data_IF_297869085175
#
_entry.id   IF_297869085175
#
_cell.length_a   1.000
_cell.length_b   1.000
_cell.length_c   1.000
_cell.angle_alpha   90.00
_cell.angle_beta   90.00
_cell.angle_gamma   90.00
#
_symmetry.space_group_name_H-M   'P 1'
#
loop_
_entity.id
_entity.type
_entity.pdbx_description
1 polymer ?
#
# COMPACT_ATOMS: atom_id res chain seq x y z
N UNK A 1 -51.48 -14.62 4.03
CA UNK A 1 -50.51 -15.29 3.41
C UNK A 1 -49.35 -15.28 3.95
N UNK A 2 -48.63 -16.04 4.75
CA UNK A 2 -47.03 -15.88 5.21
C UNK A 2 -46.25 -15.13 4.38
N UNK A 3 -45.43 -14.47 4.30
CA UNK A 3 -44.12 -14.27 3.17
C UNK A 3 -43.39 -14.86 2.99
N UNK A 4 -43.23 -15.43 1.49
CA UNK A 4 -42.84 -16.16 1.10
C UNK A 4 -41.11 -15.99 1.73
N UNK A 5 -40.15 -16.76 2.06
CA UNK A 5 -39.02 -17.27 2.15
C UNK A 5 -38.14 -17.89 1.70
N UNK A 6 -37.03 -17.20 1.64
CA UNK A 6 -36.03 -18.11 0.90
C UNK A 6 -35.76 -19.64 1.38
N UNK A 7 -36.03 -19.52 2.80
CA UNK A 7 -36.40 -21.05 3.40
C UNK A 7 -37.57 -22.30 3.09
N UNK A 8 -38.32 -21.35 2.39
CA UNK A 8 -39.77 -21.57 2.22
C UNK A 8 -39.95 -21.74 0.18
N UNK A 9 -38.70 -21.64 -0.52
CA UNK A 9 -38.60 -21.98 -2.05
C UNK A 9 -38.24 -23.64 -2.00
N UNK A 10 -38.29 -23.99 -3.30
CA UNK A 10 -37.95 -25.24 -3.58
C UNK A 10 -36.65 -25.61 -3.51
N UNK A 11 -35.91 -26.67 -3.35
CA UNK A 11 -34.73 -26.63 -2.67
C UNK A 11 -33.54 -26.59 -4.31
N UNK A 12 -34.47 -26.57 -5.39
CA UNK A 12 -33.53 -26.28 -6.71
C UNK A 12 -33.36 -24.44 -7.16
N UNK A 13 -34.57 -23.70 -6.69
CA UNK A 13 -34.56 -22.32 -6.44
C UNK A 13 -33.39 -21.96 -5.71
N UNK A 14 -33.37 -22.56 -3.96
CA UNK A 14 -32.77 -21.96 -3.39
C UNK A 14 -31.10 -22.45 -3.64
N UNK A 15 -30.91 -23.24 -4.43
CA UNK A 15 -29.64 -24.29 -4.67
C UNK A 15 -28.75 -23.16 -5.69
N UNK A 16 -29.94 -22.66 -7.27
CA UNK A 16 -29.82 -21.73 -7.77
C UNK A 16 -29.08 -20.51 -7.01
N UNK A 17 -30.12 -19.67 -6.40
CA UNK A 17 -29.74 -18.94 -6.14
C UNK A 17 -28.62 -18.52 -5.18
N UNK A 18 -27.95 -20.06 -3.54
CA UNK A 18 -26.84 -19.60 -3.67
C UNK A 18 -25.75 -20.26 -4.29
N UNK A 19 -26.22 -20.82 -5.37
CA UNK A 19 -24.67 -20.60 -6.37
C UNK A 19 -24.10 -19.11 -6.83
N UNK A 20 -25.33 -18.70 -7.20
CA UNK A 20 -24.86 -16.97 -7.77
C UNK A 20 -24.59 -16.24 -6.34
N UNK A 21 -24.50 -17.26 -4.95
CA UNK A 21 -23.23 -16.39 -4.52
C UNK A 21 -22.37 -16.63 -4.27
N UNK A 22 -21.77 -17.58 -4.11
CA UNK A 22 -20.48 -18.78 -4.03
C UNK A 22 -19.39 -17.57 -5.21
N UNK A 23 -18.37 -17.71 -3.50
CA UNK A 23 -17.04 -16.97 -4.21
C UNK A 23 -15.73 -17.76 -4.06
N UNK A 24 -15.02 -18.33 -5.18
CA UNK A 24 -13.98 -19.00 -5.19
C UNK A 24 -12.80 -17.95 -4.68
N UNK A 25 -12.26 -18.78 -3.26
CA UNK A 25 -11.23 -17.99 -2.50
C UNK A 25 -10.14 -18.75 -2.79
N UNK A 26 -8.68 -18.37 -3.16
CA UNK A 26 -7.53 -19.50 -3.35
C UNK A 26 -6.36 -18.43 -2.21
N UNK A 27 -5.52 -19.46 -1.76
CA UNK A 27 -4.79 -19.11 -0.68
C UNK A 27 -3.42 -19.66 -1.03
N UNK A 28 -2.41 -20.02 -0.31
CA UNK A 28 -1.05 -20.55 -0.58
C UNK A 28 -1.49 -21.72 0.56
N UNK A 29 -2.37 -21.30 1.70
CA UNK A 29 -2.13 -22.28 2.72
C UNK A 29 -3.16 -23.63 2.45
N UNK A 30 -4.42 -23.25 2.15
CA UNK A 30 -5.63 -24.64 1.97
C UNK A 30 -5.50 -24.28 0.37
N UNK A 31 -5.05 -23.84 -0.47
CA UNK A 31 -5.45 -24.35 -1.92
C UNK A 31 -6.75 -22.82 -2.20
N UNK A 32 -7.56 -23.57 -2.97
CA UNK A 32 -8.82 -23.02 -3.36
C UNK A 32 -9.72 -23.40 -2.41
N UNK A 33 -10.66 -22.75 -2.03
CA UNK A 33 -11.94 -23.13 -1.18
C UNK A 33 -13.22 -22.22 -1.39
N UNK A 34 -14.52 -22.86 -1.49
CA UNK A 34 -15.57 -22.32 -1.99
C UNK A 34 -16.12 -21.34 -0.82
N UNK A 35 -16.38 -20.25 -1.05
CA UNK A 35 -16.83 -19.54 -0.25
C UNK A 35 -18.57 -18.77 -0.19
N UNK A 36 -19.24 -18.80 0.85
CA UNK A 36 -20.61 -18.28 0.46
C UNK A 36 -21.24 -17.69 1.84
N UNK A 37 -21.67 -16.49 1.76
CA UNK A 37 -22.43 -15.90 3.22
C UNK A 37 -23.70 -16.70 3.75
N UNK A 38 -24.15 -17.56 3.08
CA UNK A 38 -25.29 -18.26 3.35
C UNK A 38 -24.58 -19.56 3.87
N UNK A 39 -23.69 -20.09 3.90
CA UNK A 39 -23.39 -21.19 4.70
C UNK A 39 -23.77 -21.15 5.99
N UNK A 40 -23.39 -19.92 6.95
CA UNK A 40 -23.27 -19.39 8.31
C UNK A 40 -24.63 -19.02 9.24
N UNK A 41 -25.83 -19.05 8.07
CA UNK A 41 -27.22 -18.34 7.95
C UNK A 41 -28.06 -19.87 8.77
N UNK A 42 -27.87 -21.05 8.35
CA UNK A 42 -28.99 -22.04 8.97
C UNK A 42 -28.27 -22.84 8.48
N UNK A 43 -29.11 -24.49 8.60
CA UNK A 43 -28.09 -26.07 8.26
C UNK A 43 -28.75 -26.26 7.27
N UNK A 44 -29.87 -25.63 6.72
CA UNK A 44 -30.68 -25.59 5.72
C UNK A 44 -29.66 -25.28 4.18
N UNK A 45 -29.54 -24.42 4.36
CA UNK A 45 -28.38 -23.23 3.62
C UNK A 45 -27.31 -24.31 3.24
N UNK A 46 -26.71 -24.38 4.58
CA UNK A 46 -25.35 -25.39 4.63
C UNK A 46 -25.42 -26.77 4.19
N UNK A 47 -26.59 -27.32 3.96
CA UNK A 47 -27.21 -28.99 3.60
C UNK A 47 -26.77 -28.53 1.77
N UNK A 48 -27.97 -27.14 1.25
CA UNK A 48 -27.77 -27.10 -0.03
C UNK A 48 -26.33 -26.47 -0.67
N UNK A 49 -25.25 -25.76 0.00
CA UNK A 49 -24.36 -25.56 -0.46
C UNK A 49 -23.55 -26.93 -0.71
N UNK A 50 -23.32 -27.90 0.24
CA UNK A 50 -22.44 -29.12 0.37
C UNK A 50 -23.19 -29.88 -0.92
N UNK A 51 -24.75 -29.77 -1.21
CA UNK A 51 -25.21 -30.55 -2.64
C UNK A 51 -24.28 -29.48 -4.08
N UNK A 52 -24.40 -28.62 -4.15
CA UNK A 52 -24.28 -27.65 -5.01
C UNK A 52 -23.13 -27.80 -5.24
N UNK A 53 -21.54 -28.25 -4.16
CA UNK A 53 -20.33 -28.26 -4.30
C UNK A 53 -20.03 -29.68 -4.73
N UNK A 54 -21.19 -30.45 -5.03
CA UNK A 54 -20.32 -32.28 -5.80
C UNK A 54 -20.46 -31.56 -7.39
N UNK A 55 -21.41 -30.89 -7.85
CA UNK A 55 -21.82 -30.90 -9.45
C UNK A 55 -21.57 -29.48 -9.88
N UNK A 56 -21.25 -28.25 -8.59
CA UNK A 56 -21.32 -27.12 -9.59
C UNK A 56 -20.10 -26.93 -10.26
N UNK A 57 -20.36 -26.32 -11.26
CA UNK A 57 -19.11 -25.57 -12.24
C UNK A 57 -19.85 -24.07 -12.18
N UNK A 58 -18.78 -23.37 -12.18
CA UNK A 58 -18.44 -21.90 -11.74
C UNK A 58 -19.23 -21.13 -13.27
N UNK A 59 -19.86 -20.15 -13.23
CA UNK A 59 -20.09 -19.38 -14.51
C UNK A 59 -18.93 -18.68 -14.54
N UNK A 60 -18.42 -18.11 -15.77
CA UNK A 60 -17.59 -17.33 -15.75
C UNK A 60 -17.29 -15.79 -15.20
N UNK A 61 -18.23 -15.67 -14.91
CA UNK A 61 -18.50 -14.45 -14.11
C UNK A 61 -18.67 -14.59 -12.56
N UNK A 62 -18.30 -15.82 -12.34
CA UNK A 62 -17.76 -16.61 -10.71
C UNK A 62 -16.76 -15.97 -10.05
N UNK A 63 -16.84 -14.52 -8.89
CA UNK A 63 -15.84 -14.19 -8.25
C UNK A 63 -14.80 -15.09 -7.83
N UNK A 64 -13.63 -14.84 -8.80
CA UNK A 64 -12.43 -15.29 -8.08
C UNK A 64 -11.51 -14.63 -7.43
N UNK A 65 -11.23 -14.70 -5.99
CA UNK A 65 -10.36 -14.14 -5.13
C UNK A 65 -8.88 -14.54 -5.20
N UNK A 66 -7.77 -14.41 -5.31
CA UNK A 66 -6.79 -14.46 -4.98
C UNK A 66 -6.55 -13.47 -3.64
N UNK A 67 -6.43 -14.33 -2.20
CA UNK A 67 -6.24 -13.61 -0.88
C UNK A 67 -4.89 -13.03 -1.00
N UNK A 68 -3.55 -14.23 -1.22
CA UNK A 68 -2.54 -13.45 -1.06
C UNK A 68 -1.79 -13.75 -2.29
N UNK A 69 -0.64 -13.04 -3.06
CA UNK A 69 0.05 -12.94 -3.87
C UNK A 69 0.41 -14.47 -4.86
N UNK A 70 1.19 -15.33 -3.29
CA UNK A 70 1.62 -16.61 -3.60
C UNK A 70 0.33 -17.18 -4.21
N UNK A 71 -0.90 -17.28 -3.95
CA UNK A 71 -2.03 -17.94 -4.40
C UNK A 71 -2.57 -18.13 -5.96
N UNK A 72 -1.80 -17.21 -6.65
CA UNK A 72 -1.90 -17.32 -7.75
C UNK A 72 -1.51 -18.72 -9.01
N UNK A 73 0.02 -19.52 -8.33
CA UNK A 73 -0.48 -20.02 -8.47
C UNK A 73 -1.31 -21.68 -8.48
N UNK A 74 -1.78 -21.82 -7.76
CA UNK A 74 -3.57 -22.13 -7.57
C UNK A 74 -4.68 -21.84 -8.75
N UNK A 75 -4.48 -20.98 -9.41
CA UNK A 75 -5.43 -20.90 -10.65
C UNK A 75 -5.11 -21.98 -11.55
N UNK A 76 -3.91 -22.42 -11.88
CA UNK A 76 -3.66 -23.74 -12.81
C UNK A 76 -4.31 -25.05 -12.07
N UNK A 77 -3.61 -25.02 -11.11
CA UNK A 77 -4.47 -26.36 -10.30
C UNK A 77 -6.24 -25.91 -9.64
N UNK A 78 -6.83 -25.07 -10.08
CA UNK A 78 -8.03 -24.84 -9.62
C UNK A 78 -8.61 -24.87 -11.19
N UNK A 79 -8.27 -24.55 -12.94
CA UNK A 79 -8.65 -24.73 -13.89
C UNK A 79 -8.46 -26.28 -13.96
N UNK A 80 -7.34 -27.42 -13.59
CA UNK A 80 -7.36 -28.67 -13.59
C UNK A 80 -8.33 -29.31 -13.30
N UNK A 81 -8.25 -28.87 -12.04
CA UNK A 81 -10.07 -29.53 -11.25
C UNK A 81 -11.53 -29.28 -11.52
N UNK A 82 -11.82 -28.07 -12.42
CA UNK A 82 -13.14 -27.60 -13.38
C UNK A 82 -13.15 -27.84 -14.25
N UNK A 83 -11.45 -28.57 -15.42
CA UNK A 83 -11.67 -29.02 -16.21
C UNK A 83 -12.18 -31.14 -16.16
N UNK A 84 -11.69 -31.52 -15.15
CA UNK A 84 -12.53 -32.77 -14.82
C UNK A 84 -13.39 -32.95 -13.99
N UNK A 85 -13.75 -31.90 -13.50
CA UNK A 85 -15.67 -31.72 -12.90
C UNK A 85 -16.24 -32.11 -14.15
N UNK A 86 -15.93 -31.16 -14.88
CA UNK A 86 -16.88 -30.73 -16.17
C UNK A 86 -17.28 -32.10 -17.40
N UNK A 87 -15.81 -32.54 -17.36
CA UNK A 87 -15.72 -33.41 -18.05
C UNK A 87 -16.88 -35.13 -17.01
N UNK A 88 -16.53 -34.98 -15.99
CA UNK A 88 -17.42 -35.96 -14.90
C UNK A 88 -19.03 -35.88 -15.11
N UNK A 89 -19.25 -34.39 -15.51
CA UNK A 89 -20.43 -33.94 -15.67
C UNK A 89 -21.00 -33.79 -16.82
N UNK A 90 -20.09 -34.55 -18.02
CA UNK A 90 -20.54 -33.96 -19.35
C UNK A 90 -20.64 -32.51 -20.03
N UNK A 91 -20.04 -31.47 -18.97
CA UNK A 91 -21.07 -29.65 -19.33
C UNK A 91 -19.10 -29.61 -19.78
N UNK A 92 -19.23 -28.02 -20.49
CA UNK A 92 -17.82 -27.85 -20.66
C UNK A 92 -17.46 -26.51 -19.54
N UNK A 93 -16.13 -26.38 -19.21
CA UNK A 93 -15.86 -25.43 -18.47
C UNK A 93 -15.82 -24.51 -19.48
N UNK A 94 -16.15 -23.02 -19.07
CA UNK A 94 -15.72 -21.95 -20.10
C UNK A 94 -14.40 -20.94 -19.83
N UNK A 95 -13.95 -21.74 -18.45
CA UNK A 95 -12.50 -21.33 -17.87
C UNK A 95 -12.92 -19.81 -16.72
N UNK A 96 -12.06 -18.97 -16.78
CA UNK A 96 -12.02 -18.42 -15.42
C UNK A 96 -11.87 -16.80 -16.21
N UNK A 97 -12.79 -15.95 -16.01
CA UNK A 97 -12.95 -14.74 -16.97
C UNK A 97 -12.03 -13.98 -16.03
N UNK A 98 -12.70 -13.50 -14.91
CA UNK A 98 -12.29 -12.43 -14.15
C UNK A 98 -11.47 -12.74 -12.90
N UNK A 99 -10.42 -12.64 -11.81
CA UNK A 99 -9.70 -12.65 -10.92
C UNK A 99 -9.74 -11.31 -10.53
N UNK A 100 -9.76 -10.86 -9.21
CA UNK A 100 -8.87 -10.41 -7.74
C UNK A 100 -8.08 -10.54 -7.24
N UNK A 101 -6.52 -9.51 -7.18
CA UNK A 101 -5.70 -10.01 -6.49
C UNK A 101 -5.59 -9.04 -5.07
N UNK A 102 -5.46 -9.66 -4.17
CA UNK A 102 -5.30 -9.24 -2.80
C UNK A 102 -3.78 -8.79 -2.71
N UNK A 103 -3.37 -7.64 -2.62
CA UNK A 103 -2.14 -7.36 -2.29
C UNK A 103 -1.41 -7.48 -1.41
N UNK A 104 -2.37 -7.07 -0.39
CA UNK A 104 -2.46 -7.48 1.09
C UNK A 104 -2.72 -8.47 1.85
N UNK A 105 -1.85 -9.43 2.49
CA UNK A 105 -2.71 -11.04 2.77
C UNK A 105 -3.73 -10.61 3.76
N UNK A 106 -5.20 -11.31 3.23
CA UNK A 106 -6.21 -10.93 4.34
C UNK A 106 -6.13 -12.04 5.71
N UNK A 107 -5.21 -12.63 5.57
CA UNK A 107 -4.83 -13.90 6.27
C UNK A 107 -4.35 -13.41 7.25
N UNK A 108 -3.57 -12.04 7.68
CA UNK A 108 -2.37 -12.04 8.86
C UNK A 108 -3.25 -11.28 9.82
N UNK A 109 -3.37 -12.13 10.63
CA UNK A 109 -3.77 -11.73 12.24
C UNK A 109 -2.97 -11.64 13.00
N UNK A 110 -1.86 -11.88 13.76
CA UNK A 110 -1.34 -11.89 14.70
C UNK A 110 -0.48 -10.61 14.59
N UNK A 111 -0.33 -9.82 15.98
CA UNK A 111 0.92 -9.08 16.41
C UNK A 111 2.15 -9.85 16.69
N UNK A 112 3.11 -9.57 16.24
CA UNK A 112 4.36 -9.72 17.10
C UNK A 112 4.69 -9.61 18.13
N UNK A 113 4.92 -10.63 18.94
CA UNK A 113 4.92 -10.48 20.67
C UNK A 113 5.47 -8.33 20.91
N UNK A 114 4.75 -8.19 21.73
CA UNK A 114 5.10 -6.94 22.28
C UNK A 114 6.07 -6.70 22.84
N UNK A 115 7.45 -5.84 21.56
CA UNK A 115 8.51 -5.51 22.35
C UNK A 115 8.81 -4.95 23.22
N UNK A 116 9.65 -5.22 24.30
CA UNK A 116 10.03 -4.87 25.80
C UNK A 116 10.85 -3.61 25.62
N UNK A 117 10.47 -2.62 26.98
CA UNK A 117 10.70 -1.23 26.74
C UNK A 117 12.42 -0.64 26.49
N UNK A 118 13.10 -1.26 25.14
CA UNK A 118 14.28 -1.35 25.03
C UNK A 118 14.07 -0.39 24.18
N UNK A 119 15.73 0.19 23.77
CA UNK A 119 15.68 0.83 22.20
C UNK A 119 16.31 -0.12 21.38
N UNK A 120 16.31 -0.89 21.88
CA UNK A 120 16.68 -2.34 20.79
C UNK A 120 15.62 -2.90 20.05
N UNK A 121 14.42 -2.53 20.19
CA UNK A 121 13.28 -3.32 20.10
C UNK A 121 13.13 -2.92 18.57
N UNK A 122 13.16 -4.08 18.01
CA UNK A 122 12.19 -4.45 16.70
C UNK A 122 11.23 -4.10 16.19
N UNK A 123 11.35 -3.24 15.14
CA UNK A 123 9.95 -2.78 14.24
C UNK A 123 8.78 -3.64 14.20
N UNK A 124 7.96 -3.94 15.18
CA UNK A 124 6.83 -4.50 14.98
C UNK A 124 6.44 -4.83 13.96
N UNK A 125 5.94 -4.05 12.85
CA UNK A 125 5.61 -4.01 11.65
C UNK A 125 6.89 -4.79 10.64
N UNK A 126 7.59 -5.45 11.06
CA UNK A 126 8.79 -6.42 10.61
C UNK A 126 9.40 -7.68 11.68
N UNK A 127 8.64 -8.07 12.06
CA UNK A 127 8.98 -9.83 12.86
C UNK A 127 9.94 -10.75 11.88
N UNK A 128 9.28 -10.93 10.67
CA UNK A 128 10.16 -11.79 10.11
C UNK A 128 9.97 -11.41 8.24
N UNK A 129 10.09 -9.92 8.30
CA UNK A 129 9.45 -9.56 6.60
C UNK A 129 8.22 -8.66 6.79
N UNK A 130 7.63 -8.13 6.20
CA UNK A 130 6.39 -7.13 6.05
C UNK A 130 5.44 -7.99 6.73
N UNK A 131 4.88 -7.68 7.90
CA UNK A 131 3.77 -8.69 8.25
C UNK A 131 2.38 -8.55 7.43
N UNK A 132 2.10 -8.23 6.18
CA UNK A 132 0.95 -8.46 5.45
C UNK A 132 1.34 -8.24 4.28
N UNK A 133 2.58 -8.28 3.29
CA UNK A 133 3.48 -8.40 2.48
C UNK A 133 4.16 -9.55 2.63
N UNK A 134 4.00 -10.30 1.84
CA UNK A 134 5.10 -11.29 1.63
C UNK A 134 6.39 -10.80 0.37
N UNK A 135 7.76 -11.33 1.28
CA UNK A 135 9.16 -10.92 0.70
C UNK A 135 8.92 -11.31 -0.23
N UNK A 136 8.76 -12.83 -0.53
CA UNK A 136 9.15 -14.22 -1.78
C UNK A 136 7.53 -13.72 -2.77
N UNK A 137 7.77 -13.45 -3.17
CA UNK A 137 6.81 -14.01 -4.58
C UNK A 137 6.96 -14.98 -4.97
N UNK A 138 6.19 -15.78 -5.77
CA UNK A 138 6.20 -16.85 -7.12
C UNK A 138 7.84 -16.87 -7.92
N UNK A 139 8.70 -17.67 -8.26
CA UNK A 139 9.19 -17.35 -9.43
C UNK A 139 9.08 -16.56 -10.40
N UNK A 140 9.30 -15.44 -10.48
CA UNK A 140 8.35 -14.21 -11.34
C UNK A 140 8.86 -15.26 -13.38
N UNK A 141 9.49 -16.41 -12.81
CA UNK A 141 9.91 -17.09 -14.25
C UNK A 141 8.82 -17.85 -14.53
N UNK A 142 7.95 -18.27 -13.47
CA UNK A 142 6.93 -19.39 -13.58
C UNK A 142 5.45 -18.99 -13.34
N UNK A 143 5.56 -17.57 -13.24
CA UNK A 143 4.37 -17.14 -13.22
C UNK A 143 3.21 -17.09 -14.16
N UNK A 144 2.74 -17.71 -14.64
CA UNK A 144 1.91 -17.59 -15.45
C UNK A 144 -0.26 -17.43 -15.25
N UNK A 145 -0.67 -16.43 -15.93
CA UNK A 145 -2.49 -16.45 -16.09
C UNK A 145 -2.56 -17.91 -16.66
N UNK A 146 -3.82 -18.69 -16.84
CA UNK A 146 -4.75 -19.14 -17.68
C UNK A 146 -4.94 -18.22 -19.05
N UNK A 147 -4.83 -18.75 -19.96
CA UNK A 147 -5.86 -18.39 -21.04
C UNK A 147 -6.97 -17.65 -21.33
N UNK A 148 -7.78 -18.13 -20.43
CA UNK A 148 -9.71 -17.48 -20.37
C UNK A 148 -9.37 -16.40 -19.63
N UNK A 149 -8.83 -15.75 -18.54
CA UNK A 149 -8.63 -15.09 -17.69
C UNK A 149 -8.17 -13.67 -18.87
N UNK A 150 -8.99 -12.51 -18.98
CA UNK A 150 -9.64 -11.30 -19.49
C UNK A 150 -9.49 -10.32 -18.67
N UNK A 151 -9.51 -10.42 -17.38
CA UNK A 151 -9.86 -9.42 -16.48
C UNK A 151 -9.43 -8.81 -14.82
N UNK A 152 -8.08 -8.42 -14.45
CA UNK A 152 -7.15 -8.88 -13.51
C UNK A 152 -7.37 -7.44 -12.52
N UNK A 153 -8.11 -7.32 -11.57
CA UNK A 153 -8.62 -6.76 -10.28
C UNK A 153 -7.22 -6.69 -9.44
N UNK A 154 -6.44 -6.02 -9.39
CA UNK A 154 -5.37 -5.78 -8.72
C UNK A 154 -5.55 -4.92 -7.44
N UNK A 155 -5.89 -5.43 -5.89
CA UNK A 155 -6.49 -4.62 -5.04
C UNK A 155 -6.06 -4.25 -4.01
N UNK A 156 -5.28 -3.14 -4.21
CA UNK A 156 -4.10 -2.56 -3.27
C UNK A 156 -5.16 -2.28 -1.96
N UNK A 157 -6.02 -2.47 -1.39
CA UNK A 157 -6.88 -1.88 -0.36
C UNK A 157 -6.04 -2.29 1.07
N UNK A 158 -5.39 -1.67 1.57
CA UNK A 158 -5.65 -2.05 3.41
C UNK A 158 -6.82 -2.67 4.18
N UNK A 159 -7.03 -3.87 4.81
CA UNK A 159 -7.62 -4.46 5.40
C UNK A 159 -7.88 -3.37 6.75
N UNK A 160 -8.72 -2.93 6.80
CA UNK A 160 -9.14 -2.09 8.17
C UNK A 160 -8.16 -2.38 9.41
N UNK A 161 -8.24 -3.60 9.47
CA UNK A 161 -7.83 -4.47 11.10
C UNK A 161 -6.17 -4.23 10.55
N UNK A 162 -5.51 -4.06 9.45
CA UNK A 162 -4.20 -4.03 9.17
C UNK A 162 -3.66 -2.03 9.27
N UNK A 163 -4.65 -1.74 8.55
CA UNK A 163 -4.42 -0.31 9.06
C UNK A 163 -4.39 0.28 10.43
N UNK A 164 -5.27 -0.22 11.26
CA UNK A 164 -5.30 -0.07 12.56
C UNK A 164 -3.73 -0.37 13.57
N UNK A 165 -3.37 -1.26 12.65
CA UNK A 165 -2.27 -2.09 13.40
C UNK A 165 -1.13 -0.94 13.04
N UNK A 166 -1.03 -0.54 11.76
CA UNK A 166 0.31 0.50 11.06
C UNK A 166 0.23 1.54 12.32
N UNK A 167 -1.30 1.82 12.58
CA UNK A 167 -1.63 3.31 13.45
C UNK A 167 -1.00 2.83 14.70
N UNK A 168 -1.01 2.26 15.22
CA UNK A 168 -0.82 1.30 16.84
C UNK A 168 0.60 1.21 16.60
N UNK A 169 1.53 1.34 16.03
CA UNK A 169 2.96 1.77 15.54
C UNK A 169 3.53 2.99 15.57
N UNK A 170 2.72 4.10 15.33
CA UNK A 170 2.78 5.09 15.02
C UNK A 170 2.75 6.24 16.40
N UNK A 171 2.31 7.78 15.94
CA UNK A 171 2.55 8.24 17.50
C UNK A 171 1.45 8.29 18.34
N UNK A 172 1.60 8.49 19.17
CA UNK A 172 0.81 7.63 20.48
C UNK A 172 0.81 6.53 21.17
N UNK A 173 0.81 5.48 19.53
CA UNK A 173 0.74 4.05 19.70
C UNK A 173 0.93 3.28 20.59
N UNK A 174 0.21 2.50 20.82
CA UNK A 174 0.62 1.25 22.40
C UNK A 174 2.18 0.74 21.55
N UNK A 175 2.55 0.76 20.94
CA UNK A 175 3.85 -0.20 20.21
C UNK A 175 5.34 1.17 19.94
N UNK A 176 4.48 2.03 20.81
CA UNK A 176 5.75 3.46 20.36
C UNK A 176 6.97 3.09 21.55
N UNK A 177 8.24 2.92 21.46
CA UNK A 177 8.57 3.60 23.31
C UNK A 177 8.17 4.68 23.73
N UNK A 178 8.14 4.91 24.53
CA UNK A 178 7.66 5.84 25.55
C UNK A 178 9.03 7.24 26.04
N UNK A 179 8.63 8.05 26.21
CA UNK A 179 9.71 9.00 26.90
C UNK A 179 10.16 9.75 25.39
N UNK A 180 9.55 9.67 24.60
CA UNK A 180 9.97 10.48 22.99
C UNK A 180 9.23 11.73 22.90
N UNK A 181 10.05 13.22 22.35
CA UNK A 181 9.99 14.44 22.41
C UNK A 181 8.90 14.25 21.00
N UNK A 182 8.71 13.78 20.00
CA UNK A 182 8.63 13.82 19.12
C UNK A 182 7.89 12.38 18.45
N UNK A 183 6.48 13.12 17.79
CA UNK A 183 5.89 12.00 16.85
C UNK A 183 6.54 10.79 16.31
N UNK A 184 6.71 9.47 16.80
CA UNK A 184 7.40 8.77 16.48
C UNK A 184 6.77 7.72 15.45
N UNK A 185 7.24 8.18 13.74
CA UNK A 185 6.53 7.56 12.51
C UNK A 185 7.44 6.45 12.54
N UNK A 186 9.20 6.49 12.80
CA UNK A 186 10.55 5.67 12.21
C UNK A 186 9.80 3.91 11.85
N UNK A 187 8.42 3.41 12.93
CA UNK A 187 8.07 2.43 12.12
C UNK A 187 7.27 2.01 11.04
N UNK A 188 6.27 2.84 10.89
CA UNK A 188 5.68 3.16 9.85
C UNK A 188 6.04 3.49 8.53
N UNK A 189 6.95 4.73 8.82
CA UNK A 189 7.57 5.07 7.60
C UNK A 189 9.37 4.03 7.07
N UNK A 190 9.55 2.99 7.96
CA UNK A 190 10.13 1.72 7.55
C UNK A 190 9.32 0.75 6.81
N UNK A 191 8.23 0.44 7.25
CA UNK A 191 7.19 -0.52 6.47
C UNK A 191 6.94 0.36 5.01
N UNK A 192 6.70 1.25 5.21
CA UNK A 192 6.34 2.26 3.78
C UNK A 192 7.26 1.89 2.82
N UNK A 193 9.02 2.11 3.74
CA UNK A 193 9.62 2.07 2.39
C UNK A 193 10.27 0.49 2.00
N UNK A 194 9.57 -0.39 2.56
CA UNK A 194 9.62 -2.13 2.05
C UNK A 194 8.47 -2.15 1.36
N UNK A 195 7.50 -1.88 1.87
CA UNK A 195 5.56 -2.27 1.30
C UNK A 195 6.02 -1.51 -0.16
N UNK A 196 6.01 -0.40 -0.26
CA UNK A 196 5.49 0.09 -1.61
C UNK A 196 6.75 -0.30 -2.72
N UNK A 197 7.93 -0.36 -2.34
CA UNK A 197 8.38 -1.15 -4.02
C UNK A 197 8.19 -2.43 -4.05
N UNK A 198 7.78 -3.22 -2.74
CA UNK A 198 7.33 -4.45 -2.70
C UNK A 198 5.80 -4.51 -3.50
N UNK A 199 5.09 -3.75 -3.29
CA UNK A 199 3.67 -3.80 -4.03
C UNK A 199 3.91 -3.24 -5.99
N UNK A 200 4.75 -2.36 -5.60
CA UNK A 200 5.78 -1.96 -7.54
C UNK A 200 6.16 -3.09 -8.05
N UNK A 201 6.83 -3.85 -7.57
CA UNK A 201 7.23 -4.80 -7.96
C UNK A 201 6.21 -6.45 -8.44
N UNK A 202 5.56 -6.41 -7.59
CA UNK A 202 4.29 -7.08 -7.28
C UNK A 202 3.66 -6.68 -8.99
N UNK A 203 2.99 -5.79 -9.03
CA UNK A 203 2.37 -5.27 -10.06
C UNK A 203 2.57 -5.33 -11.38
N UNK A 204 4.37 -4.98 -11.27
CA UNK A 204 4.50 -4.93 -12.64
C UNK A 204 5.27 -6.47 -12.94
N UNK A 205 5.04 -7.54 -12.00
CA UNK A 205 5.35 -8.79 -12.08
C UNK A 205 3.89 -9.78 -12.50
N UNK A 206 2.39 -9.12 -12.06
CA UNK A 206 1.32 -9.59 -13.14
C UNK A 206 1.15 -8.70 -13.86
N UNK A 207 1.25 -7.67 -14.63
CA UNK A 207 1.33 -7.18 -16.18
C UNK A 207 2.30 -7.74 -16.88
N UNK A 208 3.75 -8.29 -16.44
CA UNK A 208 4.72 -8.81 -17.05
C UNK A 208 4.40 -10.75 -17.55
N UNK A 209 3.32 -11.43 -16.64
CA UNK A 209 2.93 -11.97 -16.64
C UNK A 209 2.31 -12.64 -17.87
N UNK A 210 1.45 -11.57 -18.37
CA UNK A 210 0.54 -11.26 -19.89
C UNK A 210 1.15 -10.78 -21.00
N UNK A 211 2.17 -9.87 -20.95
CA UNK A 211 3.17 -9.13 -21.62
C UNK A 211 4.73 -9.77 -21.53
N UNK A 212 5.14 -10.71 -22.01
CA UNK A 212 6.28 -11.27 -21.98
C UNK A 212 7.44 -10.76 -22.66
N UNK A 213 7.07 -9.45 -22.97
CA UNK A 213 8.02 -8.07 -23.55
C UNK A 213 8.61 -7.06 -22.38
N UNK A 214 9.99 -7.05 -22.19
CA UNK A 214 10.49 -5.88 -21.20
C UNK A 214 9.90 -4.69 -21.96
N UNK A 215 9.12 -4.55 -23.43
CA UNK A 215 8.60 -2.76 -23.66
C UNK A 215 7.24 -2.41 -23.49
N UNK A 216 6.59 -3.05 -22.35
CA UNK A 216 5.32 -2.82 -22.54
C UNK A 216 5.25 -0.86 -22.60
N UNK A 217 5.01 -0.04 -23.16
CA UNK A 217 5.14 1.35 -23.72
C UNK A 217 4.16 2.27 -22.52
N UNK A 218 4.61 3.19 -22.46
CA UNK A 218 3.09 4.09 -21.66
C UNK A 218 2.22 4.67 -22.37
N UNK A 219 2.13 3.65 -24.01
CA UNK A 219 1.25 4.45 -24.49
C UNK A 219 0.11 3.45 -24.46
N UNK A 220 0.27 2.06 -24.12
CA UNK A 220 -0.31 1.01 -23.46
C UNK A 220 -1.24 0.99 -22.29
N UNK A 221 -1.29 1.60 -21.63
CA UNK A 221 -1.60 2.19 -20.29
C UNK A 221 -2.76 3.32 -20.79
N UNK A 222 -3.95 2.63 -20.58
CA UNK A 222 -4.78 3.65 -21.00
C UNK A 222 -5.61 3.80 -19.57
N UNK A 223 -5.79 4.89 -19.16
CA UNK A 223 -6.78 5.71 -18.23
C UNK A 223 -8.38 5.72 -18.58
N UNK A 224 -9.41 4.69 -18.10
CA UNK A 224 -10.86 4.54 -18.39
C UNK A 224 -11.46 5.77 -17.36
N UNK A 225 -11.79 6.99 -18.07
CA UNK A 225 -12.54 7.92 -16.98
C UNK A 225 -14.12 7.33 -16.09
N UNK A 226 -14.44 6.49 -16.79
CA UNK A 226 -15.78 6.34 -16.70
C UNK A 226 -15.92 5.62 -15.91
N UNK A 227 -14.90 4.73 -15.29
CA UNK A 227 -14.57 3.60 -13.81
C UNK A 227 -13.97 4.45 -12.89
N UNK A 228 -13.61 5.51 -13.42
CA UNK A 228 -12.16 6.33 -12.64
C UNK A 228 -10.99 5.48 -12.00
N UNK A 229 -10.99 3.95 -12.26
CA UNK A 229 -9.67 3.07 -12.39
C UNK A 229 -8.99 3.62 -13.80
N UNK A 230 -7.44 3.47 -13.36
CA UNK A 230 -6.38 3.22 -14.16
C UNK A 230 -6.82 1.90 -14.65
N UNK A 231 -6.74 1.73 -16.02
CA UNK A 231 -7.13 0.24 -16.87
C UNK A 231 -5.50 0.05 -17.66
N UNK A 232 -5.13 -1.37 -17.73
CA UNK A 232 -4.04 -1.12 -18.25
C UNK A 232 -4.66 -2.73 -19.55
N UNK A 233 -4.21 -2.27 -20.96
CA UNK A 233 -5.17 -3.32 -21.73
C UNK A 233 -3.85 -3.71 -22.17
N UNK A 234 -3.76 -5.08 -22.73
CA UNK A 234 -2.65 -6.24 -23.06
C UNK A 234 -3.33 -7.31 -22.88
N UNK A 235 -3.07 -7.73 -24.53
CA UNK A 235 -2.97 -8.73 -25.09
C UNK A 235 -4.61 -9.69 -24.79
N UNK A 236 -5.55 -8.71 -24.98
CA UNK A 236 -6.85 -8.73 -24.56
C UNK A 236 -7.31 -9.04 -23.16
N UNK A 237 -6.13 -8.75 -21.92
CA UNK A 237 -6.69 -8.84 -21.02
C UNK A 237 -6.41 -7.36 -20.13
N UNK A 238 -7.73 -7.24 -19.31
CA UNK A 238 -7.45 -5.65 -19.17
C UNK A 238 -7.43 -5.65 -17.34
N UNK A 239 -6.26 -4.95 -17.37
CA UNK A 239 -5.91 -4.89 -15.40
C UNK A 239 -6.80 -3.93 -15.14
N UNK A 240 -7.50 -3.62 -13.85
CA UNK A 240 -8.00 -2.27 -13.10
C UNK A 240 -7.48 -2.31 -11.75
N UNK A 241 -6.67 -1.17 -11.50
CA UNK A 241 -5.82 -1.36 -10.08
C UNK A 241 -7.08 -0.74 -9.33
N UNK A 242 -7.12 -1.03 -8.44
CA UNK A 242 -8.31 -0.63 -7.14
C UNK A 242 -7.70 -0.47 -5.76
N UNK A 243 -8.16 0.54 -5.16
CA UNK A 243 -7.77 1.42 -3.89
C UNK A 243 -7.31 2.79 -3.76
N UNK A 244 -6.81 3.32 -2.27
CA UNK A 244 -6.71 4.10 -1.94
C UNK A 244 -5.39 3.71 -1.00
N UNK A 245 -4.27 4.67 -0.67
CA UNK A 245 -3.53 4.87 0.33
C UNK A 245 -4.40 5.33 1.71
N UNK A 246 -4.76 4.58 2.48
CA UNK A 246 -5.27 5.74 3.70
C UNK A 246 -4.71 6.56 4.55
N UNK A 247 -5.56 8.21 4.69
CA UNK A 247 -4.81 9.35 4.78
C UNK A 247 -4.27 9.50 5.85
N UNK A 248 -4.18 8.69 6.63
CA UNK A 248 -3.36 8.53 7.73
C UNK A 248 -1.97 8.31 7.60
N UNK A 249 -1.70 7.68 6.92
CA UNK A 249 -0.68 6.66 5.89
C UNK A 249 0.00 7.26 4.69
N UNK A 250 -0.76 8.49 4.13
CA UNK A 250 0.00 9.02 2.99
C UNK A 250 0.83 10.53 3.59
N UNK A 251 0.51 10.54 4.85
CA UNK A 251 1.29 12.15 5.18
C UNK A 251 2.62 10.96 5.93
N UNK A 252 2.24 10.17 6.27
CA UNK A 252 3.49 9.70 6.87
C UNK A 252 4.86 8.73 5.52
N UNK A 253 3.83 8.38 4.17
CA UNK A 253 4.57 8.14 2.96
C UNK A 253 5.32 9.52 2.71
N UNK A 254 4.59 10.53 2.36
CA UNK A 254 5.11 11.88 2.18
C UNK A 254 6.21 12.05 2.66
N UNK A 255 6.41 12.56 4.34
CA UNK A 255 7.38 12.76 5.20
C UNK A 255 8.70 11.97 4.94
N UNK A 256 8.57 10.51 4.64
CA UNK A 256 9.37 9.66 3.91
C UNK A 256 10.25 10.36 2.92
N UNK A 257 9.24 10.22 1.60
CA UNK A 257 10.13 10.80 0.56
C UNK A 257 11.13 11.96 0.85
N UNK A 258 10.12 12.94 1.38
CA UNK A 258 11.51 14.42 1.67
C UNK A 258 12.71 14.12 2.50
N UNK A 259 12.39 12.50 3.31
CA UNK A 259 13.45 12.42 4.16
C UNK A 259 14.35 12.09 3.34
N UNK A 260 13.69 11.40 1.94
CA UNK A 260 15.01 10.55 1.25
C UNK A 260 15.92 11.70 0.42
N UNK A 261 14.51 12.28 -0.05
CA UNK A 261 15.47 13.92 -0.47
C UNK A 261 16.27 14.30 -0.44
N UNK A 262 16.59 14.61 1.12
CA UNK A 262 16.92 15.27 1.93
C UNK A 262 18.24 15.10 1.57
N UNK A 263 18.39 13.37 2.68
CA UNK A 263 19.08 12.69 3.19
C UNK A 263 20.14 11.78 2.29
N UNK A 264 19.52 11.24 0.98
CA UNK A 264 20.15 10.04 0.06
C UNK A 264 20.48 11.14 -1.38
N UNK A 265 21.80 11.04 -1.95
CA UNK A 265 22.29 11.45 -3.28
C UNK A 265 21.58 10.39 -4.03
N UNK A 266 20.62 9.08 -3.36
CA UNK A 266 20.09 8.44 -4.53
C UNK A 266 18.57 8.54 -4.04
N UNK A 267 18.43 9.06 -3.15
CA UNK A 267 17.17 9.40 -2.79
C UNK A 267 15.61 10.04 -3.91
N UNK A 268 16.54 11.06 -4.90
CA UNK A 268 15.68 11.87 -5.73
C UNK A 268 15.00 10.66 -7.15
N UNK A 269 16.28 9.16 -7.10
CA UNK A 269 16.26 8.65 -8.47
C UNK A 269 15.00 7.69 -7.55
N UNK A 270 15.26 7.80 -6.41
CA UNK A 270 13.26 6.46 -5.68
C UNK A 270 12.64 6.97 -5.79
N UNK A 271 12.47 8.27 -5.01
CA UNK A 271 10.90 9.10 -4.69
C UNK A 271 10.72 9.46 -6.39
N UNK A 272 11.32 9.89 -7.22
CA UNK A 272 10.90 10.32 -8.67
C UNK A 272 10.76 8.91 -9.75
N UNK A 273 10.87 7.70 -8.98
CA UNK A 273 10.32 6.62 -10.04
C UNK A 273 9.30 6.43 -9.93
N UNK A 274 9.19 5.92 -8.22
CA UNK A 274 7.96 5.42 -7.31
C UNK A 274 6.45 6.46 -7.79
N UNK A 275 7.05 7.73 -7.78
CA UNK A 275 5.92 8.95 -7.57
C UNK A 275 5.35 9.40 -8.93
N UNK A 276 6.30 8.49 -10.45
CA UNK A 276 5.47 8.52 -11.62
C UNK A 276 5.54 7.47 -12.32
N UNK A 277 5.72 6.30 -11.62
CA UNK A 277 4.87 5.34 -12.23
C UNK A 277 3.44 5.71 -12.19
N UNK A 278 3.03 5.32 -13.59
CA UNK A 278 1.72 5.42 -14.10
C UNK A 278 0.60 4.87 -13.27
N UNK A 279 1.10 3.44 -13.17
CA UNK A 279 0.54 2.43 -12.32
C UNK A 279 -0.06 2.68 -10.71
N UNK A 280 0.31 3.14 -10.10
CA UNK A 280 0.68 3.77 -8.97
C UNK A 280 0.03 5.65 -8.63
N UNK A 281 -0.47 5.80 -9.63
CA UNK A 281 -0.55 7.59 -9.70
C UNK A 281 -1.78 8.00 -8.92
N UNK A 282 -2.91 7.32 -9.38
CA UNK A 282 -4.05 7.17 -8.48
C UNK A 282 -3.90 6.51 -6.83
N UNK A 283 -2.87 5.23 -6.84
CA UNK A 283 -3.02 5.09 -5.61
C UNK A 283 -2.07 6.16 -4.40
N UNK A 284 -1.38 7.04 -4.90
CA UNK A 284 0.11 7.79 -4.16
C UNK A 284 -0.38 9.44 -4.30
N UNK A 285 -2.00 9.50 -5.13
CA UNK A 285 -2.36 10.83 -5.49
C UNK A 285 -2.85 11.84 -3.87
N UNK A 286 -2.79 10.96 -2.87
CA UNK A 286 -3.26 11.73 -1.72
C UNK A 286 -1.60 11.67 -1.10
N UNK A 287 -0.75 10.86 -1.39
CA UNK A 287 0.49 11.62 -0.81
C UNK A 287 0.93 12.33 -1.61
N UNK A 288 1.35 12.40 -2.73
CA UNK A 288 1.37 13.91 -4.10
C UNK A 288 1.12 15.08 -3.25
N UNK A 289 -0.19 15.23 -3.01
CA UNK A 289 -0.57 16.38 -2.28
C UNK A 289 -0.10 16.55 -1.08
N UNK A 290 -0.08 15.43 -0.03
CA UNK A 290 0.48 15.46 0.86
C UNK A 290 2.32 15.99 1.26
N UNK A 291 3.03 15.33 -0.18
CA UNK A 291 4.17 15.66 0.08
C UNK A 291 4.56 17.05 -0.67
N UNK A 292 3.73 17.83 -1.25
CA UNK A 292 3.60 18.95 -1.51
C UNK A 292 3.70 20.34 -0.78
N UNK A 293 2.48 20.07 0.52
CA UNK A 293 2.34 20.81 1.36
C UNK A 293 3.54 20.53 2.75
N UNK A 294 4.16 19.48 2.66
CA UNK A 294 5.06 19.36 3.81
C UNK A 294 6.41 19.94 3.44
N UNK A 295 6.58 19.68 1.64
CA UNK A 295 7.89 20.69 1.10
C UNK A 295 7.45 22.17 1.11
N UNK A 296 6.39 22.74 1.16
CA UNK A 296 5.94 24.09 0.68
C UNK A 296 6.02 24.56 2.38
N UNK A 297 5.58 23.92 3.38
CA UNK A 297 6.22 24.20 4.65
C UNK A 297 7.58 24.22 5.29
N UNK A 298 7.87 22.97 4.69
CA UNK A 298 9.66 23.16 4.80
C UNK A 298 10.33 24.62 4.66
N UNK A 299 10.20 24.75 2.91
CA UNK A 299 10.79 25.89 2.45
C UNK A 299 10.21 27.17 3.05
N UNK A 300 9.24 27.12 3.59
CA UNK A 300 8.81 28.45 4.36
C UNK A 300 9.63 28.86 5.92
N UNK A 301 10.10 27.27 6.87
CA UNK A 301 10.47 27.73 7.98
C UNK A 301 11.96 27.79 7.62
N UNK A 302 12.59 26.91 6.38
CA UNK A 302 13.93 27.33 5.77
C UNK A 302 13.70 28.70 5.62
N UNK A 303 13.25 29.48 4.74
CA UNK A 303 13.36 30.88 4.39
C UNK A 303 13.36 31.69 6.12
N UNK A 304 12.18 31.55 6.45
CA UNK A 304 12.08 32.34 7.57
C UNK A 304 13.25 32.15 8.82
N UNK A 305 13.99 30.78 8.80
CA UNK A 305 15.37 30.61 9.59
C UNK A 305 15.97 31.42 9.01
N UNK A 306 16.34 31.38 7.58
CA UNK A 306 17.67 31.89 6.64
C UNK A 306 17.65 33.95 7.12
N UNK A 307 16.42 34.71 7.17
CA UNK A 307 16.01 36.03 7.13
C UNK A 307 16.18 35.62 8.74
N UNK A 308 15.87 35.43 9.81
CA UNK A 308 15.98 35.34 11.21
C UNK A 308 18.17 35.67 11.40
N UNK A 309 18.64 34.65 10.75
CA UNK A 309 19.86 34.18 10.65
C UNK A 309 20.36 35.45 10.53
N UNK A 310 20.30 36.30 9.15
CA UNK A 310 20.62 37.44 8.62
C UNK A 310 20.17 38.84 9.44
N UNK A 311 19.02 38.88 9.77
CA UNK A 311 18.82 39.67 10.66
C UNK A 311 20.09 39.72 11.74
N UNK A 312 20.06 38.58 12.35
CA UNK A 312 20.79 38.37 13.99
C UNK A 312 22.71 38.54 13.43
N UNK A 313 22.89 38.19 12.01
CA UNK A 313 23.69 38.56 11.71
C UNK A 313 24.12 40.28 11.53
N UNK A 314 23.47 40.97 11.18
CA UNK A 314 23.41 42.32 11.09
C UNK A 314 23.30 42.85 12.19
N UNK A 315 22.74 42.62 13.27
CA UNK A 315 22.90 43.26 14.63
C UNK A 315 23.56 43.00 15.09
N UNK A 316 24.59 42.10 14.98
CA UNK A 316 26.09 41.39 16.04
C UNK A 316 27.49 42.61 15.12
N UNK A 317 26.89 42.83 13.42
CA UNK A 317 27.97 43.39 12.54
C UNK A 317 27.51 45.17 13.10
N UNK A 318 26.11 45.46 13.25
CA UNK A 318 26.18 46.98 13.98
C UNK A 318 26.20 47.13 15.25
N UNK A 319 26.72 45.59 15.92
CA UNK A 319 26.97 45.94 17.45
C UNK A 319 28.25 46.51 17.61
N UNK A 320 28.96 45.71 16.55
CA UNK A 320 30.97 45.63 16.86
C UNK A 320 31.24 47.37 16.28
N UNK A 321 30.54 47.62 15.40
CA UNK A 321 30.71 48.64 14.75
C UNK A 321 30.26 49.72 15.64
N UNK A 322 29.16 50.03 16.37
CA UNK A 322 29.12 50.08 17.43
C UNK A 322 30.10 50.43 18.82
N UNK A 323 30.90 49.49 19.33
CA UNK A 323 32.14 49.33 19.81
C UNK A 323 33.03 49.88 19.49
N UNK A 324 33.53 49.49 18.16
CA UNK A 324 34.54 50.12 17.54
C UNK A 324 34.87 51.78 17.73
N UNK A 325 33.17 52.26 17.65
CA UNK A 325 33.31 53.50 17.70
C UNK A 325 33.28 54.39 18.75
N UNK A 326 33.23 53.43 20.33
CA UNK A 326 33.28 53.85 21.48
C UNK A 326 34.73 53.51 21.60
N UNK A 327 35.21 52.45 21.38
CA UNK A 327 36.53 52.36 21.56
C UNK A 327 37.22 53.33 21.02
N UNK A 328 37.05 53.58 19.96
CA UNK A 328 37.51 54.79 19.18
C UNK A 328 37.34 56.30 20.05
N UNK A 329 36.46 56.60 20.42
CA UNK A 329 36.29 57.56 21.21
C UNK A 329 36.71 57.14 22.50
N UNK A 330 37.30 56.50 23.30
CA UNK A 330 37.53 56.42 24.30
C UNK A 330 38.91 56.68 24.34
N UNK A 331 40.11 55.59 23.38
CA UNK A 331 40.83 55.64 23.00
C UNK A 331 41.80 57.50 22.70
N UNK A 332 40.83 58.02 21.93
CA UNK A 332 41.04 59.54 21.44
C UNK A 332 41.18 60.51 22.89
N UNK A 333 40.05 60.24 23.94
CA UNK A 333 39.91 60.61 24.91
C UNK A 333 40.90 60.67 26.06
N UNK A 334 41.72 59.08 26.00
CA UNK A 334 42.49 59.33 26.65
C UNK A 334 44.00 59.90 26.01
N UNK A 335 44.64 59.63 25.01
CA UNK A 335 45.31 60.27 24.00
C UNK A 335 45.11 61.82 24.78
N UNK A 336 44.35 62.46 24.66
CA UNK A 336 44.04 63.94 25.07
C UNK A 336 44.34 63.75 26.52
N UNK A 337 44.01 63.22 27.15
CA UNK A 337 44.60 63.15 28.85
C UNK A 337 45.85 63.04 28.77
N UNK A 338 46.70 62.30 28.30
CA UNK A 338 48.21 61.75 28.49
C UNK A 338 48.72 63.37 28.06
N UNK A 339 48.48 63.56 27.08
CA UNK A 339 49.24 65.10 26.35
C UNK A 339 48.50 66.12 27.37
N UNK A 340 47.83 66.16 28.37
CA UNK A 340 48.13 67.43 28.89
C UNK A 340 48.13 67.15 30.63
N UNK A 341 48.60 65.75 31.18
CA UNK A 341 49.39 65.40 32.27
C UNK A 341 51.27 66.07 31.78
N UNK A 342 51.42 65.70 30.48
CA UNK A 342 52.88 66.13 29.75
C UNK A 342 53.27 67.78 29.77
N UNK A 343 52.13 68.37 30.38
CA UNK A 343 52.01 69.64 30.67
C UNK A 343 52.58 70.54 31.68
#
# INVERSE_FOLDING_TARGET
MPPTTLTSLPAELRQQILADTITIKISERDGFNLSTPAAGVCKLFLADVEEIRRSWLPPPSTPTIIQNPSGVDGLVLLDAFYKERAEDTKREWPGINSIRIYVFSTETTSWPPRPSYDKTVRNPLRPYGLFNLRWTWVDEANFRLPSSIQHVVVDMNLPAAQVQRIEEAGPDGPHVPKGRKNPYFKFQREYWSEALPQMQSLVHSIVAAVIPSRNYERSDVKWLPEKETLAIVANGVTFEMVGELPQSQAQVVAAWLIFKDEYSSHGQEYSTTMCNDAVFDRYLSTVKQSYCDIAEEKRGRRKATAKRSRERRKERENEQKRKREEYGKDAAAGAKRARMEEL
#
